data_IF_205008495260
#
_entry.id   IF_205008495260
#
_cell.length_a   1.000
_cell.length_b   1.000
_cell.length_c   1.000
_cell.angle_alpha   90.00
_cell.angle_beta   90.00
_cell.angle_gamma   90.00
#
_symmetry.space_group_name_H-M   'P 1'
#
loop_
_entity.id
_entity.type
_entity.pdbx_description
1 polymer ?
#
# COMPACT_ATOMS: atom_id res chain seq x y z
N UNK A 1 -10.74 10.41 53.31
CA UNK A 1 -9.46 9.37 53.02
C UNK A 1 -9.67 8.53 51.77
N UNK A 2 -10.80 7.74 51.71
CA UNK A 2 -11.21 7.21 50.84
C UNK A 2 -11.81 7.70 49.13
N UNK A 3 -12.22 9.13 49.32
CA UNK A 3 -12.23 9.61 48.34
C UNK A 3 -10.67 10.08 47.45
N UNK A 4 -9.62 10.52 48.29
CA UNK A 4 -8.46 10.55 47.47
C UNK A 4 -7.89 9.29 46.95
N UNK A 5 -8.10 8.01 47.64
CA UNK A 5 -7.69 6.94 47.13
C UNK A 5 -8.40 6.83 45.80
N UNK A 6 -9.66 7.01 45.79
CA UNK A 6 -10.71 6.69 44.75
C UNK A 6 -9.71 7.51 42.71
N UNK A 7 -9.30 9.14 43.57
CA UNK A 7 -9.17 9.65 43.05
C UNK A 7 -7.63 9.16 42.00
N UNK A 8 -7.16 8.87 42.93
CA UNK A 8 -5.55 8.39 42.92
C UNK A 8 -5.74 7.08 41.67
N UNK A 9 -6.92 6.10 41.87
CA UNK A 9 -6.68 4.68 41.11
C UNK A 9 -6.83 5.44 39.82
N UNK A 10 -8.47 6.16 39.88
CA UNK A 10 -8.32 6.43 38.15
C UNK A 10 -7.30 7.31 37.91
N UNK A 11 -6.74 7.54 38.43
CA UNK A 11 -5.71 8.60 37.97
C UNK A 11 -4.58 7.79 37.31
N UNK A 12 -4.10 6.50 37.68
CA UNK A 12 -3.03 5.75 36.86
C UNK A 12 -3.61 4.75 36.34
N UNK A 13 -4.84 4.98 36.08
CA UNK A 13 -5.67 3.82 34.79
C UNK A 13 -6.01 4.77 33.54
N UNK A 14 -5.38 5.92 33.63
CA UNK A 14 -6.24 6.87 32.82
C UNK A 14 -4.70 7.56 32.42
N UNK A 15 -3.61 7.07 32.47
CA UNK A 15 -2.13 7.14 32.23
C UNK A 15 -1.89 7.58 30.37
N UNK A 16 -2.71 7.47 29.79
CA UNK A 16 -2.75 7.92 28.61
C UNK A 16 -4.46 8.82 27.67
N UNK A 17 -4.10 10.22 27.65
CA UNK A 17 -5.24 10.79 27.15
C UNK A 17 -6.78 10.75 26.63
N UNK A 18 -7.69 10.38 27.89
CA UNK A 18 -9.06 10.75 27.88
C UNK A 18 -9.50 11.65 28.98
N UNK A 19 -9.62 12.70 29.33
CA UNK A 19 -9.62 13.35 30.41
C UNK A 19 -10.96 13.31 31.20
N UNK A 20 -11.51 12.27 31.91
CA UNK A 20 -12.38 12.36 32.34
C UNK A 20 -12.53 13.41 34.16
N UNK A 21 -13.24 14.68 33.72
CA UNK A 21 -13.05 15.45 34.81
C UNK A 21 -14.50 15.05 35.38
N UNK A 22 -14.23 14.88 36.52
CA UNK A 22 -15.14 14.62 37.82
C UNK A 22 -14.74 16.31 38.40
N UNK A 23 -16.02 16.90 38.17
CA UNK A 23 -16.30 18.66 39.33
C UNK A 23 -16.90 17.85 39.90
N UNK A 24 -16.95 18.30 41.10
CA UNK A 24 -17.39 18.17 42.52
C UNK A 24 -18.37 19.27 42.30
N UNK A 25 -19.50 18.92 42.69
CA UNK A 25 -20.65 19.95 43.09
C UNK A 25 -20.33 20.21 44.57
N UNK A 26 -20.76 21.66 44.39
CA UNK A 26 -20.62 22.50 45.78
C UNK A 26 -21.60 21.77 47.02
N UNK A 27 -20.94 21.72 48.16
CA UNK A 27 -21.70 21.16 49.14
C UNK A 27 -22.70 21.71 49.73
N UNK A 28 -24.00 21.12 49.53
CA UNK A 28 -25.79 21.37 50.00
C UNK A 28 -25.94 20.75 50.96
N UNK A 29 -26.52 21.50 51.79
CA UNK A 29 -26.94 20.76 53.49
C UNK A 29 -27.48 19.38 53.92
N UNK A 30 -27.32 18.87 54.85
CA UNK A 30 -27.88 17.92 55.43
C UNK A 30 -28.89 16.77 54.54
N UNK A 31 -28.75 16.12 53.81
CA UNK A 31 -29.76 15.22 53.76
C UNK A 31 -29.95 14.87 52.26
N UNK A 32 -29.16 15.45 51.28
CA UNK A 32 -29.37 15.17 49.88
C UNK A 32 -28.31 13.79 49.56
N UNK A 33 -28.90 12.70 48.41
CA UNK A 33 -27.95 11.72 47.50
C UNK A 33 -26.60 12.68 46.94
N UNK A 34 -25.55 12.63 47.54
CA UNK A 34 -24.39 13.17 46.12
C UNK A 34 -24.39 11.86 44.87
N UNK A 35 -25.51 12.60 44.13
CA UNK A 35 -25.41 12.26 42.58
C UNK A 35 -23.98 12.31 41.93
N UNK A 36 -23.39 11.43 41.58
CA UNK A 36 -21.98 11.89 41.09
C UNK A 36 -22.60 11.64 38.98
N UNK A 37 -22.68 12.57 38.58
CA UNK A 37 -22.81 12.80 37.56
C UNK A 37 -21.63 12.20 36.89
N UNK A 38 -22.04 10.80 36.26
CA UNK A 38 -20.94 10.28 35.20
C UNK A 38 -20.88 11.04 34.09
N UNK A 39 -19.84 11.74 33.07
CA UNK A 39 -20.05 11.84 32.14
C UNK A 39 -19.44 11.09 31.12
N UNK A 40 -20.69 10.16 30.56
CA UNK A 40 -20.42 9.34 29.40
C UNK A 40 -19.45 9.72 28.25
N UNK A 41 -18.43 9.18 28.11
CA UNK A 41 -17.64 9.39 26.94
C UNK A 41 -18.55 9.58 25.69
N UNK A 42 -17.93 10.83 24.73
CA UNK A 42 -18.30 11.51 23.62
C UNK A 42 -18.92 10.17 22.81
N UNK A 43 -18.37 9.17 22.38
CA UNK A 43 -17.90 7.89 21.59
C UNK A 43 -18.81 6.91 22.08
N UNK A 44 -19.59 7.39 23.35
CA UNK A 44 -20.29 6.06 24.28
C UNK A 44 -21.64 5.50 23.44
N UNK A 45 -21.87 4.67 22.79
CA UNK A 45 -23.25 3.81 22.48
C UNK A 45 -23.28 4.04 21.11
N UNK A 46 -21.86 4.48 20.22
CA UNK A 46 -21.98 4.65 18.63
C UNK A 46 -21.24 3.86 17.93
N UNK A 47 -22.06 3.72 17.01
CA UNK A 47 -21.57 2.97 15.69
C UNK A 47 -20.53 3.86 14.85
N UNK A 48 -19.15 3.74 14.54
CA UNK A 48 -18.40 4.90 13.99
C UNK A 48 -18.37 4.49 12.35
N UNK A 49 -18.79 5.28 11.33
CA UNK A 49 -18.68 4.64 9.83
C UNK A 49 -17.16 5.37 9.71
N UNK A 50 -16.86 4.11 9.11
CA UNK A 50 -15.58 4.68 8.36
C UNK A 50 -15.36 4.14 6.67
N UNK A 51 -14.81 5.27 5.95
CA UNK A 51 -15.47 4.75 4.66
C UNK A 51 -14.01 3.98 3.69
N UNK A 52 -14.10 2.83 3.18
CA UNK A 52 -13.35 2.28 2.65
C UNK A 52 -13.51 2.22 0.98
N UNK A 53 -12.70 2.32 -0.02
CA UNK A 53 -12.53 2.59 -1.47
C UNK A 53 -11.86 1.75 -1.63
N UNK A 54 -12.55 0.68 -2.85
CA UNK A 54 -11.23 -0.38 -3.28
C UNK A 54 -11.22 0.18 -4.87
N UNK A 55 -9.85 -0.17 -5.07
CA UNK A 55 -9.24 0.32 -6.13
C UNK A 55 -10.16 0.15 -7.17
N UNK A 56 -10.28 -1.38 -7.51
CA UNK A 56 -10.82 -1.51 -8.65
C UNK A 56 -12.04 -2.91 -8.35
N UNK A 57 -12.78 -3.06 -9.16
CA UNK A 57 -14.09 -3.80 -9.21
C UNK A 57 -13.38 -5.45 -8.62
N UNK A 58 -12.20 -6.04 -9.35
CA UNK A 58 -11.52 -7.32 -9.11
C UNK A 58 -10.77 -6.95 -7.53
N UNK A 59 -10.38 -6.11 -7.16
CA UNK A 59 -10.10 -5.57 -5.67
C UNK A 59 -11.30 -6.07 -4.76
N UNK A 60 -12.23 -6.07 -5.03
CA UNK A 60 -13.39 -5.75 -4.47
C UNK A 60 -13.74 -7.79 -3.59
N UNK A 61 -12.93 -8.63 -4.52
CA UNK A 61 -13.07 -9.72 -3.98
C UNK A 61 -12.40 -10.06 -2.79
N UNK A 62 -11.03 -9.19 -2.66
CA UNK A 62 -9.85 -9.49 -1.75
C UNK A 62 -10.15 -8.74 -0.49
N UNK A 63 -10.62 -7.66 -0.71
CA UNK A 63 -11.01 -6.54 -0.22
C UNK A 63 -12.05 -6.56 0.87
N UNK A 64 -12.87 -7.00 0.24
CA UNK A 64 -14.21 -6.85 1.47
C UNK A 64 -14.22 -8.20 2.42
N UNK A 65 -13.76 -9.67 2.05
CA UNK A 65 -13.23 -10.20 3.24
C UNK A 65 -12.04 -9.77 4.46
N UNK A 66 -11.08 -9.27 3.64
CA UNK A 66 -10.51 -8.52 4.64
C UNK A 66 -10.86 -7.31 5.57
N UNK A 67 -11.42 -6.40 5.14
CA UNK A 67 -12.70 -5.12 5.59
C UNK A 67 -13.40 -6.11 6.68
N UNK A 68 -14.15 -6.91 6.32
CA UNK A 68 -15.14 -7.03 6.71
C UNK A 68 -15.38 -8.60 8.17
N UNK A 69 -14.45 -9.37 7.41
CA UNK A 69 -13.97 -10.60 8.38
C UNK A 69 -13.11 -10.57 8.67
N UNK A 70 -11.71 -9.26 9.20
CA UNK A 70 -10.78 -9.15 9.65
C UNK A 70 -11.00 -7.79 10.27
N UNK A 71 -10.61 -6.97 9.67
CA UNK A 71 -10.31 -5.92 9.89
C UNK A 71 -11.15 -5.08 11.24
N UNK A 72 -12.36 -5.39 10.65
CA UNK A 72 -13.66 -4.75 11.52
C UNK A 72 -14.20 -5.66 12.68
N UNK A 73 -14.21 -7.09 12.81
CA UNK A 73 -14.01 -7.87 13.90
C UNK A 73 -12.44 -7.40 15.22
N UNK A 74 -11.71 -7.24 14.16
CA UNK A 74 -10.41 -7.19 15.52
C UNK A 74 -10.70 -5.65 16.34
N UNK A 75 -10.75 -4.70 15.26
CA UNK A 75 -10.87 -3.18 16.17
C UNK A 75 -12.28 -3.37 17.34
N UNK A 76 -13.61 -3.56 16.68
CA UNK A 76 -14.33 -3.78 17.57
C UNK A 76 -14.16 -4.64 18.97
N UNK A 77 -13.57 -5.91 18.80
CA UNK A 77 -13.24 -6.67 20.11
C UNK A 77 -11.74 -5.66 20.84
N UNK A 78 -10.96 -4.98 20.12
CA UNK A 78 -10.00 -4.02 20.66
C UNK A 78 -10.60 -3.20 21.95
N UNK A 79 -11.96 -2.58 20.94
CA UNK A 79 -12.77 -1.49 21.81
C UNK A 79 -13.64 -1.86 22.62
N UNK A 80 -13.82 -3.09 22.85
CA UNK A 80 -14.70 -4.00 23.78
C UNK A 80 -13.72 -4.38 24.94
N UNK A 81 -12.62 -4.50 24.43
CA UNK A 81 -11.20 -5.55 25.59
C UNK A 81 -11.24 -3.67 26.69
N UNK A 82 -10.82 -3.09 25.83
CA UNK A 82 -11.08 -1.36 26.81
C UNK A 82 -11.90 -1.16 27.28
N UNK A 83 -13.04 -1.91 27.52
CA UNK A 83 -13.97 -1.16 28.11
C UNK A 83 -15.47 -0.39 27.63
N UNK A 84 -14.66 -0.20 25.81
CA UNK A 84 -15.53 1.27 25.06
C UNK A 84 -16.83 0.41 24.70
N UNK A 85 -17.93 0.76 25.02
CA UNK A 85 -19.04 0.63 24.34
C UNK A 85 -18.96 1.30 23.17
N UNK A 86 -18.44 0.89 21.72
CA UNK A 86 -17.89 1.57 20.57
C UNK A 86 -17.74 0.67 19.73
N UNK A 87 -18.90 0.43 18.47
CA UNK A 87 -18.22 -0.24 17.32
C UNK A 87 -18.07 0.45 15.50
N UNK A 88 -16.90 0.44 15.36
CA UNK A 88 -16.42 0.37 14.26
C UNK A 88 -17.54 -0.45 12.96
N UNK A 89 -18.44 0.66 12.15
CA UNK A 89 -18.71 -0.05 10.87
C UNK A 89 -17.80 0.62 9.29
N UNK A 90 -16.91 -0.25 8.78
CA UNK A 90 -17.10 -0.05 6.90
C UNK A 90 -17.92 0.36 6.46
N UNK A 91 -17.84 1.17 5.64
CA UNK A 91 -18.66 1.11 4.33
C UNK A 91 -17.67 1.09 3.23
N UNK A 92 -17.98 0.15 2.37
CA UNK A 92 -17.15 0.03 1.51
C UNK A 92 -17.42 0.23 -0.31
N UNK A 93 -16.83 1.14 -0.48
CA UNK A 93 -17.34 0.97 -2.24
C UNK A 93 -16.25 0.47 -3.28
N UNK A 94 -16.35 0.93 -4.73
CA UNK A 94 -15.63 0.55 -5.46
C UNK A 94 -15.39 1.75 -6.68
N UNK A 95 -14.16 1.92 -6.98
CA UNK A 95 -13.28 3.20 -7.66
C UNK A 95 -13.46 2.64 -9.52
N UNK A 96 -13.72 1.07 -9.35
CA UNK A 96 -13.81 0.82 -11.08
C UNK A 96 -12.70 0.60 -11.95
N UNK A 97 -11.81 1.23 -11.15
CA UNK A 97 -9.70 1.44 -11.93
C UNK A 97 -10.32 3.07 -12.05
N UNK A 98 -11.16 4.06 -11.85
CA UNK A 98 -10.95 5.45 -12.55
C UNK A 98 -11.34 6.55 -11.21
N UNK A 99 -10.53 7.26 -11.64
CA UNK A 99 -9.62 7.89 -10.61
C UNK A 99 -11.16 9.65 -10.76
N UNK A 100 -12.07 9.46 -11.16
CA UNK A 100 -12.95 10.22 -10.95
C UNK A 100 -14.48 9.64 -10.60
N UNK A 101 -14.60 8.25 -10.36
CA UNK A 101 -15.34 7.51 -9.95
C UNK A 101 -14.79 7.28 -8.36
N UNK A 102 -13.71 7.04 -7.78
CA UNK A 102 -12.73 7.34 -6.79
C UNK A 102 -13.73 8.76 -6.05
N UNK A 103 -12.96 9.81 -6.86
CA UNK A 103 -13.27 10.83 -6.56
C UNK A 103 -15.26 11.13 -6.07
N UNK A 104 -16.21 10.38 -6.80
CA UNK A 104 -17.28 10.67 -6.44
C UNK A 104 -17.81 9.79 -5.13
N UNK A 105 -17.20 8.68 -5.00
CA UNK A 105 -17.09 7.98 -3.95
C UNK A 105 -16.83 8.57 -2.22
N UNK A 106 -15.86 9.67 -2.76
CA UNK A 106 -15.31 10.71 -1.51
C UNK A 106 -16.41 11.61 -1.31
N UNK A 107 -17.27 11.83 -2.28
CA UNK A 107 -17.98 12.97 -1.88
C UNK A 107 -19.47 12.42 -1.76
N UNK A 108 -19.71 11.32 -2.15
CA UNK A 108 -20.72 10.22 -1.66
C UNK A 108 -20.32 10.02 -0.07
N UNK A 109 -19.38 9.90 0.49
CA UNK A 109 -18.97 9.70 1.51
C UNK A 109 -19.37 10.77 2.70
N UNK A 110 -18.68 12.18 1.81
CA UNK A 110 -18.76 13.42 2.62
C UNK A 110 -20.77 13.79 3.02
N UNK A 111 -21.18 13.39 2.06
CA UNK A 111 -22.63 13.42 1.63
C UNK A 111 -23.37 12.80 2.97
N UNK A 112 -22.98 11.83 3.47
CA UNK A 112 -23.40 10.98 4.85
C UNK A 112 -22.38 11.25 6.08
N UNK A 113 -21.96 12.35 6.05
CA UNK A 113 -20.86 12.06 7.13
C UNK A 113 -20.02 11.72 7.06
N UNK A 114 -19.22 11.23 6.62
CA UNK A 114 -18.22 9.64 6.68
C UNK A 114 -17.43 11.11 6.61
N UNK A 115 -16.22 11.85 7.11
CA UNK A 115 -15.09 12.52 6.58
C UNK A 115 -13.64 11.38 7.42
N UNK A 116 -13.93 10.58 7.32
CA UNK A 116 -12.49 9.49 7.58
C UNK A 116 -12.37 7.87 6.51
N UNK A 117 -11.76 8.13 5.74
CA UNK A 117 -11.79 6.99 4.66
C UNK A 117 -10.31 6.16 4.61
N UNK A 118 -10.04 5.16 4.05
CA UNK A 118 -9.11 4.28 4.03
C UNK A 118 -9.59 4.28 2.33
N UNK A 119 -8.45 4.87 1.08
CA UNK A 119 -8.94 4.99 -0.24
C UNK A 119 -7.59 5.28 -1.15
N UNK A 120 -7.96 6.05 -2.01
CA UNK A 120 -6.60 6.37 -3.43
C UNK A 120 -5.87 5.35 -3.64
N UNK A 121 -6.16 4.26 -3.43
CA UNK A 121 -5.07 3.22 -3.33
C UNK A 121 -4.40 2.84 -4.98
N UNK A 122 -4.72 3.57 -5.84
CA UNK A 122 -4.01 4.20 -6.99
C UNK A 122 -3.58 5.90 -6.58
N UNK A 123 -2.48 6.24 -6.95
CA UNK A 123 -2.27 7.75 -7.27
C UNK A 123 -2.89 8.57 -7.84
N UNK A 124 -3.58 7.71 -9.17
CA UNK A 124 -4.62 8.80 -10.18
C UNK A 124 -5.68 8.78 -9.14
N UNK A 125 -6.41 7.90 -8.88
CA UNK A 125 -7.18 7.99 -7.85
C UNK A 125 -6.97 8.85 -6.53
N UNK A 126 -6.46 8.56 -5.49
CA UNK A 126 -5.92 9.51 -4.65
C UNK A 126 -5.26 11.03 -4.70
N UNK A 127 -4.42 11.44 -6.38
CA UNK A 127 -4.72 12.82 -6.34
C UNK A 127 -5.88 13.61 -7.20
N UNK A 128 -6.68 13.06 -7.29
CA UNK A 128 -7.92 13.18 -8.00
C UNK A 128 -9.19 13.87 -6.57
N UNK A 129 -8.72 12.99 -5.66
CA UNK A 129 -9.52 13.16 -4.27
C UNK A 129 -8.65 14.25 -3.59
N UNK A 130 -7.20 14.66 -3.75
CA UNK A 130 -6.81 15.19 -2.90
C UNK A 130 -7.44 16.59 -2.31
N UNK A 131 -7.31 17.42 -3.36
CA UNK A 131 -7.82 19.06 -3.52
C UNK A 131 -9.28 18.62 -2.48
N UNK A 132 -10.49 17.97 -2.66
CA UNK A 132 -11.50 18.06 -2.44
C UNK A 132 -11.50 17.65 -0.75
N UNK A 133 -10.21 16.60 -0.23
CA UNK A 133 -10.29 16.27 1.03
C UNK A 133 -9.57 17.42 1.89
N UNK A 134 -9.03 18.46 1.52
CA UNK A 134 -8.01 19.41 2.22
C UNK A 134 -9.63 20.30 2.17
N UNK A 135 -10.29 20.91 1.00
CA UNK A 135 -11.05 21.92 0.66
C UNK A 135 -12.23 21.41 1.96
N UNK A 136 -12.42 20.23 2.56
CA UNK A 136 -13.18 19.98 3.32
C UNK A 136 -13.36 19.35 3.97
N UNK A 137 -12.20 19.08 4.58
CA UNK A 137 -11.82 18.65 5.95
C UNK A 137 -12.25 17.10 6.22
N UNK A 138 -11.69 16.02 5.17
CA UNK A 138 -11.62 15.12 5.25
C UNK A 138 -10.46 14.09 5.57
N UNK A 139 -10.19 13.28 6.08
CA UNK A 139 -8.93 12.89 6.37
C UNK A 139 -8.82 11.08 5.33
N UNK A 140 -7.79 11.06 4.02
CA UNK A 140 -7.86 10.20 3.52
C UNK A 140 -6.43 9.15 3.71
N UNK A 141 -7.02 7.92 4.00
CA UNK A 141 -5.24 7.25 4.07
C UNK A 141 -5.21 6.47 2.71
N UNK A 142 -4.08 6.38 2.67
CA UNK A 142 -3.80 5.37 1.17
C UNK A 142 -2.90 4.12 2.07
N UNK A 143 -2.90 2.60 1.04
CA UNK A 143 -2.27 1.36 1.54
C UNK A 143 -1.85 1.45 0.56
N UNK A 144 -1.20 2.11 -0.90
CA UNK A 144 -0.97 1.80 -1.46
C UNK A 144 -0.61 2.75 -2.97
N UNK A 145 -1.28 4.30 -2.70
CA UNK A 145 -0.24 5.31 -3.69
C UNK A 145 1.21 5.55 -3.39
N UNK A 146 1.85 5.51 -4.55
CA UNK A 146 3.33 5.40 -4.37
C UNK A 146 3.45 6.78 -5.00
N UNK A 147 3.27 7.54 -5.81
CA UNK A 147 3.68 8.40 -6.57
C UNK A 147 4.13 9.42 -5.52
N UNK A 148 5.38 10.31 -5.79
CA UNK A 148 6.29 10.94 -5.44
C UNK A 148 5.34 12.48 -5.60
N UNK A 149 4.53 12.57 -6.33
CA UNK A 149 4.14 13.81 -6.60
C UNK A 149 2.87 13.90 -5.58
N UNK A 150 2.45 13.18 -4.94
CA UNK A 150 1.29 13.31 -3.45
C UNK A 150 2.29 13.22 -2.15
N UNK A 151 3.77 13.79 -2.45
CA UNK A 151 4.10 13.98 -0.94
C UNK A 151 4.02 15.44 -0.24
N UNK A 152 3.12 15.45 -0.16
CA UNK A 152 2.60 17.21 -0.10
C UNK A 152 2.89 17.31 1.66
N UNK A 153 3.33 17.90 1.73
CA UNK A 153 3.31 18.39 4.13
C UNK A 153 1.96 19.10 4.39
N UNK A 154 1.92 19.30 5.07
CA UNK A 154 0.40 19.76 5.52
C UNK A 154 -0.91 19.85 4.60
N UNK A 155 -1.26 18.62 4.01
CA UNK A 155 -2.21 18.36 3.64
C UNK A 155 -3.37 17.32 4.49
N UNK A 156 -4.04 16.59 3.61
CA UNK A 156 -5.30 15.32 4.41
C UNK A 156 -5.12 13.81 3.97
N UNK A 157 -3.90 14.03 2.98
CA UNK A 157 -3.72 12.94 2.67
C UNK A 157 -2.28 11.87 3.92
N UNK A 158 -2.40 10.78 3.88
CA UNK A 158 -1.45 10.11 4.97
C UNK A 158 -1.50 8.84 4.05
N UNK A 159 -0.14 8.12 3.86
CA UNK A 159 0.27 6.80 3.25
C UNK A 159 0.91 5.99 3.72
N UNK A 160 0.50 4.75 4.04
CA UNK A 160 0.95 3.63 4.73
C UNK A 160 2.23 2.80 4.00
N UNK A 161 2.37 3.79 2.88
CA UNK A 161 3.16 2.76 1.66
C UNK A 161 4.53 4.18 1.91
N UNK A 162 5.66 3.22 1.65
CA UNK A 162 6.77 4.68 0.76
C UNK A 162 6.65 5.25 -0.40
N UNK A 163 6.77 5.98 -0.54
CA UNK A 163 6.89 6.90 -2.06
C UNK A 163 7.59 5.65 -3.20
N UNK A 164 7.48 6.32 -4.37
CA UNK A 164 8.38 5.92 -5.28
C UNK A 164 9.71 6.50 -5.63
N UNK A 165 10.51 6.96 -4.76
CA UNK A 165 11.92 7.40 -4.56
C UNK A 165 12.70 6.40 -3.76
N UNK A 166 12.01 6.11 -3.29
CA UNK A 166 12.71 4.58 -2.61
C UNK A 166 12.67 3.10 -3.40
N UNK A 167 11.72 2.92 -4.35
CA UNK A 167 11.46 2.08 -4.85
C UNK A 167 12.16 2.32 -6.45
N UNK A 168 12.45 3.60 -7.10
CA UNK A 168 13.17 3.18 -8.26
C UNK A 168 14.29 2.90 -8.09
N UNK A 169 15.10 3.46 -7.03
CA UNK A 169 16.39 2.79 -6.77
C UNK A 169 16.63 1.34 -6.53
N UNK A 170 15.54 0.78 -6.15
CA UNK A 170 15.45 -0.58 -5.78
C UNK A 170 15.40 -1.57 -7.41
N UNK A 171 15.03 -0.47 -8.53
CA UNK A 171 14.35 -1.29 -9.68
C UNK A 171 15.84 -1.26 -10.16
N UNK A 172 16.51 -0.07 -9.99
CA UNK A 172 17.56 0.34 -10.65
C UNK A 172 19.12 -0.82 -10.26
N UNK A 173 18.60 -1.20 -8.53
CA UNK A 173 19.80 -1.61 -7.96
C UNK A 173 19.42 -3.24 -8.68
N UNK A 174 17.77 -4.08 -8.78
CA UNK A 174 17.62 -4.68 -9.23
C UNK A 174 17.90 -5.19 -10.71
N UNK A 175 18.18 -4.26 -11.92
CA UNK A 175 18.56 -4.47 -13.22
C UNK A 175 20.37 -4.57 -12.74
N UNK A 176 20.93 -3.98 -12.28
CA UNK A 176 22.51 -3.57 -11.91
C UNK A 176 22.95 -5.38 -11.37
N UNK A 177 22.06 -5.75 -10.53
CA UNK A 177 22.52 -6.70 -9.61
C UNK A 177 22.48 -8.16 -10.69
N UNK A 178 21.64 -7.39 -11.57
CA UNK A 178 21.42 -8.87 -12.77
C UNK A 178 21.61 -8.80 -14.07
N UNK A 179 23.07 -7.58 -13.84
CA UNK A 179 23.99 -7.62 -14.90
C UNK A 179 23.40 -7.29 -16.27
N UNK A 180 21.98 -6.69 -16.08
CA UNK A 180 21.74 -5.61 -16.98
C UNK A 180 22.10 -4.37 -17.04
N UNK A 181 22.76 -3.64 -18.75
CA UNK A 181 23.57 -2.94 -19.03
C UNK A 181 22.56 -1.78 -19.96
N UNK A 182 21.99 -2.34 -20.53
CA UNK A 182 20.75 -1.69 -21.60
C UNK A 182 19.42 -2.19 -21.31
N UNK A 183 18.47 -1.35 -21.42
CA UNK A 183 16.84 -1.60 -20.96
C UNK A 183 16.21 -0.52 -22.05
N UNK A 184 15.07 -1.54 -22.50
CA UNK A 184 13.64 -0.62 -23.44
C UNK A 184 12.72 -0.74 -21.91
N UNK A 185 12.28 0.23 -21.79
CA UNK A 185 10.84 0.74 -21.14
C UNK A 185 9.46 0.79 -21.43
N UNK A 186 8.77 0.09 -21.02
CA UNK A 186 7.20 0.44 -21.77
C UNK A 186 6.69 0.47 -20.47
N UNK A 187 6.09 2.23 -20.14
CA UNK A 187 5.08 2.71 -18.53
C UNK A 187 3.68 2.71 -19.49
N UNK A 188 3.12 2.78 -18.31
CA UNK A 188 1.39 3.07 -18.30
C UNK A 188 1.89 5.21 -18.48
N UNK A 189 0.64 5.46 -19.11
CA UNK A 189 1.12 6.85 -19.03
C UNK A 189 -0.48 7.60 -18.16
N UNK A 190 0.45 7.32 -16.56
CA UNK A 190 -0.38 8.28 -15.39
C UNK A 190 0.70 8.28 -14.58
N UNK A 191 0.12 9.14 -13.61
CA UNK A 191 0.67 9.67 -12.33
C UNK A 191 2.06 8.98 -11.42
N UNK A 192 1.52 7.74 -11.19
CA UNK A 192 2.30 6.65 -10.72
C UNK A 192 3.42 6.04 -11.38
N UNK A 193 3.36 6.04 -12.76
CA UNK A 193 4.38 5.25 -13.52
C UNK A 193 5.33 6.40 -14.06
N UNK A 194 4.54 7.58 -14.31
CA UNK A 194 5.82 8.71 -14.69
C UNK A 194 6.19 9.34 -13.13
N UNK A 195 5.99 8.84 -12.07
CA UNK A 195 7.05 9.54 -10.82
C UNK A 195 7.76 8.17 -11.00
N UNK A 196 7.57 6.87 -10.84
CA UNK A 196 8.39 5.67 -10.97
C UNK A 196 9.45 6.11 -11.87
N UNK A 197 9.12 6.62 -13.03
CA UNK A 197 10.50 6.76 -14.27
C UNK A 197 11.21 8.26 -13.88
N UNK A 198 10.52 8.53 -13.47
CA UNK A 198 11.49 10.30 -13.65
C UNK A 198 12.42 9.89 -12.54
N UNK A 199 11.86 9.33 -11.43
CA UNK A 199 13.44 8.61 -10.19
C UNK A 199 14.14 7.22 -10.66
N UNK A 200 13.72 6.69 -11.25
CA UNK A 200 14.33 5.55 -11.99
C UNK A 200 15.67 5.95 -12.88
N UNK A 201 14.66 7.02 -13.91
CA UNK A 201 16.00 7.07 -15.01
C UNK A 201 17.58 7.47 -14.48
N UNK A 202 16.88 8.87 -13.80
CA UNK A 202 18.66 9.03 -13.05
C UNK A 202 19.38 7.99 -11.90
N UNK A 203 18.51 7.15 -11.04
CA UNK A 203 19.48 6.43 -10.43
C UNK A 203 19.74 5.10 -11.37
N UNK A 204 19.13 4.72 -12.29
CA UNK A 204 19.86 3.35 -13.18
C UNK A 204 20.95 4.32 -14.28
N UNK A 205 20.76 5.20 -14.71
CA UNK A 205 21.75 6.12 -15.88
C UNK A 205 23.16 6.38 -14.69
N UNK A 206 23.09 6.74 -13.77
CA UNK A 206 24.00 7.25 -12.82
C UNK A 206 25.09 6.16 -12.12
N UNK A 207 24.44 4.34 -11.97
CA UNK A 207 24.44 3.50 -11.85
C UNK A 207 25.26 3.01 -12.72
N UNK A 208 25.60 3.66 -14.25
CA UNK A 208 26.18 3.38 -15.44
C UNK A 208 24.74 2.55 -16.37
N UNK A 209 23.93 2.48 -16.33
CA UNK A 209 22.74 1.68 -17.11
C UNK A 209 22.73 2.67 -18.00
N UNK A 210 22.16 1.72 -19.53
CA UNK A 210 21.40 2.91 -20.25
C UNK A 210 20.08 2.30 -20.66
N UNK A 211 19.22 3.68 -20.76
CA UNK A 211 17.92 3.39 -21.18
C UNK A 211 17.65 3.46 -22.99
N UNK A 212 17.31 3.03 -23.17
CA UNK A 212 17.38 2.54 -25.04
C UNK A 212 16.61 3.11 -25.90
N UNK A 213 15.15 2.91 -24.97
CA UNK A 213 14.09 3.77 -25.37
C UNK A 213 12.90 3.78 -24.16
N UNK A 214 12.19 5.13 -24.08
CA UNK A 214 11.07 5.06 -23.05
C UNK A 214 9.81 4.91 -23.60
N UNK A 215 8.78 3.97 -23.81
CA UNK A 215 7.68 3.73 -24.78
C UNK A 215 6.59 3.96 -23.25
N UNK A 216 5.78 5.12 -23.31
CA UNK A 216 4.52 5.46 -22.87
C UNK A 216 2.86 4.99 -23.74
N UNK A 217 2.48 4.22 -23.04
CA UNK A 217 1.39 4.03 -23.77
C UNK A 217 0.01 4.49 -22.81
N UNK A 218 -0.86 4.69 -23.73
CA UNK A 218 -2.15 5.35 -22.91
C UNK A 218 -2.15 4.17 -21.31
N UNK A 219 -2.76 5.32 -20.43
CA UNK A 219 -3.49 4.40 -19.29
C UNK A 219 -4.97 3.77 -19.47
N UNK A 220 -5.58 3.53 -20.25
CA UNK A 220 -6.82 2.97 -20.73
C UNK A 220 -6.68 2.16 -22.06
N UNK A 221 -5.34 1.87 -22.43
CA UNK A 221 -4.82 1.06 -23.50
C UNK A 221 -5.02 -0.73 -23.20
N UNK A 222 -5.94 -0.95 -24.39
CA UNK A 222 -6.25 -2.77 -23.78
C UNK A 222 -5.69 -3.43 -25.24
N UNK A 223 -4.90 -2.93 -25.81
CA UNK A 223 -4.51 -3.14 -26.92
C UNK A 223 -2.75 -2.46 -27.26
N UNK A 224 -1.50 -3.74 -27.37
CA UNK A 224 -0.29 -3.48 -26.92
C UNK A 224 0.62 -3.36 -28.45
N UNK A 225 0.28 -4.49 -29.49
CA UNK A 225 1.15 -4.67 -30.72
C UNK A 225 1.93 -3.71 -31.06
N UNK A 226 0.99 -2.14 -30.94
CA UNK A 226 2.41 -0.95 -31.80
C UNK A 226 3.12 -0.43 -31.13
N UNK A 227 2.80 -0.47 -29.12
CA UNK A 227 4.09 -0.51 -28.48
C UNK A 227 5.29 -1.65 -28.13
N UNK A 228 4.89 -2.89 -28.64
CA UNK A 228 5.50 -4.40 -28.66
C UNK A 228 6.32 -4.30 -29.54
N UNK A 229 6.00 -3.84 -30.69
CA UNK A 229 6.51 -3.51 -31.95
C UNK A 229 7.60 -2.56 -32.00
N UNK A 230 7.52 -1.56 -31.69
CA UNK A 230 9.07 -0.49 -31.13
C UNK A 230 9.91 -0.82 -29.85
N UNK A 231 9.01 -1.48 -29.19
CA UNK A 231 9.93 -2.33 -28.80
C UNK A 231 10.86 -3.23 -28.38
N UNK A 232 10.28 -4.28 -29.78
CA UNK A 232 10.87 -5.00 -30.35
C UNK A 232 12.03 -4.74 -31.09
N UNK A 233 11.81 -3.43 -32.20
CA UNK A 233 12.85 -2.84 -32.57
C UNK A 233 14.26 -2.58 -31.91
N UNK A 234 13.60 -1.98 -30.89
CA UNK A 234 15.13 -1.45 -29.93
C UNK A 234 15.39 -2.00 -28.99
N UNK A 235 14.94 -3.42 -28.64
CA UNK A 235 15.66 -4.30 -27.93
C UNK A 235 16.43 -5.07 -28.94
N UNK A 236 15.67 -5.09 -30.41
CA UNK A 236 16.96 -5.50 -31.27
C UNK A 236 18.18 -4.73 -30.97
N UNK A 237 18.08 -3.94 -31.81
CA UNK A 237 19.16 -2.89 -31.68
C UNK A 237 20.29 -2.79 -30.21
N UNK A 238 19.45 -3.24 -29.21
CA UNK A 238 20.47 -3.51 -27.73
C UNK A 238 20.70 -4.60 -27.93
N UNK A 239 20.35 -6.00 -28.08
CA UNK A 239 21.01 -6.71 -28.01
C UNK A 239 22.42 -7.29 -29.18
N UNK A 240 22.27 -6.64 -30.73
CA UNK A 240 23.27 -6.73 -30.93
C UNK A 240 24.66 -5.44 -30.45
N UNK A 241 24.14 -4.98 -29.69
CA UNK A 241 25.21 -3.59 -29.09
C UNK A 241 26.03 -4.70 -27.58
N UNK A 242 24.55 -5.37 -26.76
CA UNK A 242 25.46 -5.26 -25.20
C UNK A 242 25.22 -6.99 -25.08
N UNK A 243 24.58 -7.55 -26.32
CA UNK A 243 24.55 -9.16 -25.73
C UNK A 243 23.04 -9.02 -24.95
N UNK A 244 22.09 -10.31 -25.28
CA UNK A 244 20.88 -10.77 -24.93
C UNK A 244 21.06 -10.75 -23.37
N UNK A 245 22.06 -11.34 -22.92
CA UNK A 245 22.06 -11.32 -21.19
C UNK A 245 22.00 -10.09 -20.60
N UNK A 246 22.58 -9.33 -21.32
CA UNK A 246 22.81 -7.75 -20.92
C UNK A 246 21.48 -7.19 -21.19
N UNK A 247 20.62 -7.13 -21.82
CA UNK A 247 19.50 -6.26 -22.32
C UNK A 247 18.33 -6.36 -21.48
N UNK A 248 17.67 -5.87 -21.43
CA UNK A 248 16.21 -6.31 -20.28
C UNK A 248 15.54 -5.53 -20.86
N UNK A 249 13.92 -5.85 -20.71
CA UNK A 249 12.78 -5.11 -20.65
C UNK A 249 11.85 -4.60 -19.68
N UNK A 250 11.92 -3.28 -19.44
CA UNK A 250 11.15 -2.92 -18.18
C UNK A 250 9.89 -2.46 -18.54
N UNK A 251 9.01 -3.17 -17.63
CA UNK A 251 7.58 -2.78 -17.59
C UNK A 251 6.70 -2.21 -16.46
N UNK A 252 6.43 -0.67 -16.45
CA UNK A 252 5.90 -0.29 -15.20
C UNK A 252 4.42 -0.05 -15.41
N UNK A 253 3.42 -1.26 -15.23
CA UNK A 253 2.08 -1.66 -15.61
C UNK A 253 1.27 -1.96 -14.33
N UNK A 254 0.03 -2.44 -14.84
CA UNK A 254 -0.73 -3.05 -13.18
C UNK A 254 -1.39 -4.05 -14.04
N UNK A 255 -2.23 -4.90 -14.30
CA UNK A 255 -2.76 -6.13 -14.57
C UNK A 255 -2.63 -6.20 -16.35
N UNK A 256 -2.59 -5.42 -17.15
CA UNK A 256 -2.48 -5.00 -18.20
C UNK A 256 -1.24 -5.76 -18.85
N UNK A 257 0.01 -5.90 -18.08
CA UNK A 257 0.99 -6.48 -18.27
C UNK A 257 0.50 -8.10 -18.88
N UNK A 258 -0.03 -9.13 -17.73
CA UNK A 258 -0.60 -10.17 -19.10
C UNK A 258 -0.91 -10.34 -20.02
N UNK A 259 -1.72 -9.37 -20.88
CA UNK A 259 -2.13 -8.92 -22.26
C UNK A 259 -0.36 -9.05 -22.91
N UNK A 260 0.42 -8.11 -22.01
CA UNK A 260 1.58 -8.08 -23.02
C UNK A 260 2.06 -8.79 -22.97
N UNK A 261 2.60 -9.60 -22.34
CA UNK A 261 3.82 -11.07 -22.02
C UNK A 261 3.07 -11.99 -22.76
N UNK A 262 1.14 -12.48 -22.77
CA UNK A 262 0.85 -13.04 -23.98
C UNK A 262 1.12 -12.69 -25.47
N UNK A 263 1.41 -11.58 -25.72
CA UNK A 263 1.22 -10.87 -27.05
C UNK A 263 2.86 -10.97 -27.53
N UNK A 264 3.82 -10.80 -26.36
CA UNK A 264 4.98 -10.96 -26.92
C UNK A 264 5.62 -12.45 -27.65
N UNK A 265 5.02 -12.78 -27.33
CA UNK A 265 5.41 -13.88 -28.50
C UNK A 265 5.64 -14.08 -29.97
N UNK A 266 4.78 -13.17 -30.26
CA UNK A 266 5.10 -12.50 -31.65
C UNK A 266 6.25 -11.35 -32.13
N UNK A 267 7.07 -11.46 -30.70
CA UNK A 267 8.07 -10.65 -30.74
C UNK A 267 9.39 -10.90 -30.00
N UNK A 268 10.25 -11.67 -30.85
CA UNK A 268 11.38 -12.75 -30.45
C UNK A 268 12.46 -11.99 -29.78
N UNK A 269 12.19 -10.63 -29.98
CA UNK A 269 14.02 -10.00 -29.10
C UNK A 269 13.32 -9.79 -27.78
N UNK A 270 11.82 -9.24 -27.67
CA UNK A 270 11.82 -8.84 -25.94
C UNK A 270 11.07 -9.89 -25.45
N UNK A 271 11.09 -11.14 -26.32
CA UNK A 271 10.47 -13.08 -25.74
C UNK A 271 11.97 -13.45 -25.33
N UNK A 272 12.77 -12.89 -25.84
CA UNK A 272 14.89 -13.44 -25.53
C UNK A 272 15.22 -12.88 -24.06
N UNK A 273 14.72 -12.04 -23.47
CA UNK A 273 15.30 -11.19 -22.43
C UNK A 273 14.50 -11.26 -21.11
N UNK A 274 15.60 -10.91 -20.82
CA UNK A 274 14.76 -10.93 -19.19
C UNK A 274 13.67 -9.81 -18.83
N UNK A 275 12.55 -9.43 -18.50
CA UNK A 275 11.79 -8.50 -18.01
C UNK A 275 11.78 -8.14 -16.64
N UNK A 276 11.36 -7.09 -16.22
CA UNK A 276 11.57 -6.69 -15.03
C UNK A 276 10.31 -5.47 -15.23
N UNK A 277 9.96 -5.14 -13.85
CA UNK A 277 8.72 -4.50 -13.48
C UNK A 277 8.93 -4.12 -12.02
N UNK A 278 7.57 -3.10 -11.67
CA UNK A 278 7.28 -2.54 -10.30
C UNK A 278 6.34 -3.30 -9.33
N UNK A 279 5.85 -2.43 -8.35
CA UNK A 279 4.86 -3.28 -8.00
C UNK A 279 3.42 -3.69 -8.62
N UNK A 280 3.59 -2.96 -9.48
CA UNK A 280 1.95 -3.14 -10.59
C UNK A 280 2.21 -4.66 -11.11
N UNK A 281 3.07 -5.12 -11.12
CA UNK A 281 3.20 -6.60 -11.70
C UNK A 281 3.30 -7.24 -10.66
N UNK A 282 3.99 -7.47 -9.37
CA UNK A 282 3.90 -8.54 -8.60
C UNK A 282 2.63 -9.16 -8.02
N UNK A 283 2.86 -10.76 -7.59
CA UNK A 283 1.87 -11.77 -6.81
C UNK A 283 0.36 -11.35 -7.77
N UNK A 284 0.23 -11.22 -8.97
CA UNK A 284 -0.90 -11.55 -9.84
C UNK A 284 -0.80 -13.15 -9.98
N UNK A 285 -1.96 -13.07 -9.48
CA UNK A 285 -2.67 -14.86 -9.93
C UNK A 285 -3.04 -15.18 -11.76
N UNK A 286 -3.61 -13.52 -12.08
CA UNK A 286 -3.65 -13.96 -13.36
C UNK A 286 -2.33 -13.88 -14.37
N UNK A 287 -1.42 -13.74 -13.91
CA UNK A 287 0.05 -13.91 -14.80
C UNK A 287 0.19 -15.41 -14.68
N UNK A 288 -0.57 -16.31 -13.49
CA UNK A 288 -0.21 -17.39 -13.73
C UNK A 288 -1.49 -18.16 -14.40
N UNK A 289 -2.88 -17.81 -14.42
CA UNK A 289 -4.04 -18.17 -15.09
C UNK A 289 -3.76 -18.38 -16.55
N UNK A 290 -3.42 -16.89 -17.39
CA UNK A 290 -3.53 -16.12 -18.38
C UNK A 290 -2.59 -16.62 -19.58
N UNK A 291 -1.44 -17.03 -18.50
CA UNK A 291 0.03 -16.16 -19.31
C UNK A 291 1.05 -17.39 -18.52
N UNK A 292 1.01 -18.27 -18.42
CA UNK A 292 2.26 -19.05 -17.20
C UNK A 292 3.18 -19.27 -17.86
N UNK A 293 3.23 -19.55 -18.89
CA UNK A 293 4.20 -20.30 -19.89
C UNK A 293 5.34 -19.14 -20.36
N UNK A 294 4.08 -17.98 -20.24
CA UNK A 294 5.30 -16.69 -21.29
C UNK A 294 5.71 -16.20 -19.82
N UNK A 295 4.83 -15.87 -18.87
CA UNK A 295 5.26 -15.53 -17.63
C UNK A 295 6.81 -15.64 -17.10
N UNK A 296 6.94 -17.38 -17.05
CA UNK A 296 8.33 -17.89 -16.21
C UNK A 296 8.98 -18.06 -17.51
N UNK A 297 8.74 -17.48 -19.45
CA UNK A 297 9.67 -17.87 -19.90
C UNK A 297 10.51 -16.51 -19.98
N UNK A 298 9.92 -15.51 -19.85
CA UNK A 298 10.58 -14.09 -19.77
C UNK A 298 10.87 -13.42 -18.21
N UNK A 299 11.10 -14.34 -17.23
CA UNK A 299 11.39 -14.16 -15.89
C UNK A 299 11.06 -13.27 -15.17
N UNK A 300 9.83 -12.81 -15.37
CA UNK A 300 9.50 -11.86 -15.04
C UNK A 300 10.35 -11.46 -13.31
N UNK A 301 10.67 -9.73 -13.05
CA UNK A 301 11.02 -9.76 -11.72
C UNK A 301 10.74 -8.43 -11.40
N UNK A 302 10.16 -8.25 -10.14
CA UNK A 302 9.10 -7.45 -10.30
C UNK A 302 10.00 -6.69 -8.41
N UNK A 303 9.90 -5.36 -7.93
CA UNK A 303 10.40 -4.78 -6.86
C UNK A 303 8.91 -4.39 -6.17
N UNK A 304 9.14 -5.19 -5.18
CA UNK A 304 7.54 -4.95 -4.31
C UNK A 304 7.50 -4.62 -2.86
N UNK A 305 7.28 -3.65 -2.11
CA UNK A 305 7.35 -3.19 -0.26
C UNK A 305 7.16 -4.24 0.30
N UNK A 306 8.41 -4.87 0.96
CA UNK A 306 8.51 -6.14 2.08
C UNK A 306 7.75 -5.67 3.28
N UNK A 307 6.84 -6.57 3.69
CA UNK A 307 6.25 -6.50 4.95
C UNK A 307 7.34 -6.62 6.13
N UNK A 308 7.26 -6.13 7.79
CA UNK A 308 8.26 -7.01 8.29
C UNK A 308 8.14 -8.26 8.39
N UNK A 309 9.26 -9.35 8.72
CA UNK A 309 9.01 -10.41 9.07
C UNK A 309 9.31 -10.58 10.90
N UNK A 310 7.18 -10.97 10.84
CA UNK A 310 6.50 -10.60 12.26
C UNK A 310 5.60 -11.86 12.19
N UNK A 311 5.50 -11.50 13.66
CA UNK A 311 4.13 -12.92 13.86
C UNK A 311 2.88 -12.42 13.83
N UNK A 312 3.03 -10.94 13.83
CA UNK A 312 1.75 -9.96 13.29
C UNK A 312 1.12 -10.49 11.98
N UNK A 313 2.27 -10.14 10.95
CA UNK A 313 1.84 -10.44 9.54
C UNK A 313 1.50 -11.71 9.23
N UNK A 314 2.43 -12.97 9.83
CA UNK A 314 2.11 -13.66 9.71
C UNK A 314 0.40 -14.83 10.16
N UNK A 315 0.55 -14.23 11.33
CA UNK A 315 -1.11 -14.35 11.45
C UNK A 315 -2.19 -14.27 10.76
N UNK A 316 -2.22 -13.04 9.84
CA UNK A 316 -2.94 -11.87 9.31
C UNK A 316 -2.95 -13.03 7.74
N UNK A 317 -1.58 -13.06 7.36
CA UNK A 317 -1.42 -13.65 6.24
C UNK A 317 -2.30 -15.20 6.35
N UNK A 318 -2.07 -15.63 7.28
CA UNK A 318 -2.50 -17.13 7.48
C UNK A 318 -4.38 -17.19 7.78
N UNK A 319 -4.74 -15.94 8.22
CA UNK A 319 -6.25 -15.90 8.46
C UNK A 319 -6.75 -15.62 7.29
N UNK A 320 -6.19 -14.68 6.27
CA UNK A 320 -6.35 -14.09 5.11
C UNK A 320 -6.84 -15.08 3.93
N UNK A 321 -5.20 -15.89 3.73
CA UNK A 321 -5.00 -17.06 3.08
C UNK A 321 -6.50 -17.84 3.06
N UNK A 322 -7.02 -18.30 4.78
CA UNK A 322 -8.02 -19.13 4.83
C UNK A 322 -9.63 -18.85 3.82
N UNK A 323 -9.40 -17.63 3.88
CA UNK A 323 -10.98 -16.60 4.03
C UNK A 323 -10.64 -16.70 2.37
N UNK A 324 -9.68 -15.97 1.42
CA UNK A 324 -9.53 -15.94 -0.09
C UNK A 324 -8.88 -16.73 -1.19
N UNK A 325 -7.77 -17.58 -0.05
CA UNK A 325 -6.96 -18.16 -0.93
C UNK A 325 -5.99 -17.85 -1.97
N UNK A 326 -5.54 -16.77 -1.93
CA UNK A 326 -4.35 -15.60 -2.50
C UNK A 326 -3.96 -14.93 -1.50
N UNK A 327 -2.33 -14.99 -1.48
CA UNK A 327 -1.40 -14.15 -1.19
C UNK A 327 -2.12 -12.60 -0.60
N UNK A 328 -1.73 -13.10 0.33
CA UNK A 328 -1.49 -11.34 1.32
C UNK A 328 -0.39 -10.73 1.62
N UNK A 329 -0.50 -9.50 0.85
CA UNK A 329 0.52 -8.59 0.50
C UNK A 329 0.75 -7.58 1.39
N UNK A 330 1.89 -6.94 1.02
CA UNK A 330 2.18 -5.42 1.81
C UNK A 330 1.05 -4.20 1.82
N UNK A 331 0.73 -4.12 0.84
CA UNK A 331 -0.42 -3.36 0.73
C UNK A 331 -1.35 -3.72 1.69
N UNK A 332 -1.74 -5.07 1.75
CA UNK A 332 -2.95 -5.04 2.46
C UNK A 332 -2.44 -5.15 3.85
N UNK A 333 -1.37 -5.53 3.96
CA UNK A 333 -0.76 -5.31 5.71
C UNK A 333 -1.26 -3.85 6.14
N UNK A 334 -0.86 -2.92 5.05
CA UNK A 334 -1.07 -1.42 5.04
C UNK A 334 -2.53 -1.00 5.37
N UNK A 335 -3.15 -1.75 4.77
CA UNK A 335 -4.58 -1.45 4.89
C UNK A 335 -5.32 -1.42 6.83
N UNK A 336 -4.68 -2.78 7.23
CA UNK A 336 -4.77 -3.25 8.38
C UNK A 336 -4.11 -2.19 9.40
N UNK A 337 -2.63 -1.79 9.28
CA UNK A 337 -2.07 -0.99 9.94
C UNK A 337 -2.67 0.19 10.38
N UNK A 338 -3.57 0.81 8.94
CA UNK A 338 -4.22 2.03 8.47
C UNK A 338 -5.57 1.84 9.52
N UNK A 339 -5.99 0.82 9.74
CA UNK A 339 -7.65 0.66 10.65
C UNK A 339 -7.19 0.85 12.11
N UNK A 340 -5.66 0.17 12.55
CA UNK A 340 -5.61 0.69 13.73
C UNK A 340 -4.56 1.71 14.33
N UNK A 341 -4.55 2.75 13.35
CA UNK A 341 -4.10 4.03 13.42
C UNK A 341 -5.18 5.00 13.72
N UNK A 342 -6.51 4.69 12.55
CA UNK A 342 -7.88 5.16 12.59
C UNK A 342 -8.49 4.81 14.32
N UNK A 343 -8.48 3.11 14.56
CA UNK A 343 -9.13 2.96 15.95
C UNK A 343 -8.93 3.88 16.96
N UNK A 344 -7.10 3.56 17.17
CA UNK A 344 -6.32 4.05 18.75
C UNK A 344 -6.69 5.82 18.36
N UNK A 345 -6.56 6.82 17.04
CA UNK A 345 -7.08 7.99 17.20
C UNK A 345 -8.38 7.97 18.07
N UNK A 346 -9.36 7.36 17.07
CA UNK A 346 -10.56 7.70 17.24
C UNK A 346 -11.28 6.94 18.85
N UNK A 347 -10.27 6.20 19.26
CA UNK A 347 -11.08 6.09 20.57
C UNK A 347 -9.72 6.91 21.73
N UNK A 348 -9.06 7.40 21.79
CA UNK A 348 -7.61 8.24 22.06
C UNK A 348 -8.43 9.39 22.44
N UNK A 349 -8.72 10.38 20.95
CA UNK A 349 -9.31 11.47 21.01
C UNK A 349 -10.91 11.43 21.42
N UNK A 350 -12.19 10.60 21.58
CA UNK A 350 -12.59 10.34 21.64
C UNK A 350 -13.53 11.61 20.08
N UNK A 351 -13.10 11.15 19.08
CA UNK A 351 -13.55 12.20 18.04
C UNK A 351 -13.59 11.17 16.87
N UNK A 352 -14.72 11.70 16.07
CA UNK A 352 -14.55 11.19 14.79
C UNK A 352 -14.25 13.01 13.41
N UNK A 353 -14.31 13.98 14.14
CA UNK A 353 -14.02 14.60 13.38
C UNK A 353 -12.67 14.80 12.98
N UNK A 354 -12.08 14.80 11.21
CA UNK A 354 -11.19 14.54 10.83
C UNK A 354 -10.24 16.18 10.81
N UNK A 355 -10.36 16.95 11.78
CA UNK A 355 -9.40 18.13 11.87
C UNK A 355 -9.17 17.82 12.87
N UNK A 356 -9.84 16.68 14.07
CA UNK A 356 -9.02 16.58 15.39
C UNK A 356 -8.23 15.37 15.37
N UNK A 357 -8.24 14.39 14.19
CA UNK A 357 -7.69 13.69 14.12
C UNK A 357 -6.37 13.38 13.18
N UNK A 358 -6.70 14.63 11.83
CA UNK A 358 -5.12 14.48 11.28
C UNK A 358 -3.87 14.84 11.69
N UNK A 359 -3.72 15.88 12.92
CA UNK A 359 -2.69 16.31 13.29
C UNK A 359 -2.46 15.15 14.32
N UNK A 360 -2.91 14.45 14.77
CA UNK A 360 -2.54 12.71 15.38
C UNK A 360 -2.05 11.88 14.90
N UNK A 361 -2.16 11.84 13.57
CA UNK A 361 -1.76 10.36 12.82
C UNK A 361 -0.78 9.88 12.77
N UNK A 362 0.66 11.27 12.35
CA UNK A 362 2.02 10.33 11.95
C UNK A 362 2.36 10.16 13.98
N UNK A 363 1.88 10.81 14.88
CA UNK A 363 2.43 10.17 16.32
C UNK A 363 1.93 9.29 16.82
N UNK A 364 0.02 8.49 16.36
CA UNK A 364 0.07 7.55 16.39
C UNK A 364 0.61 6.57 15.70
N UNK A 365 0.72 6.65 14.60
CA UNK A 365 1.91 5.44 13.77
C UNK A 365 3.37 5.08 14.22
N UNK A 366 3.79 6.43 14.68
CA UNK A 366 4.96 6.47 15.47
C UNK A 366 5.20 5.11 16.18
N UNK A 367 3.92 5.47 17.34
CA UNK A 367 4.20 4.89 18.53
C UNK A 367 3.47 2.86 18.16
N UNK A 368 2.91 2.78 16.94
CA UNK A 368 2.37 1.53 16.37
C UNK A 368 3.11 1.13 15.68
N UNK A 369 3.81 -0.76 15.71
CA UNK A 369 4.57 -1.53 15.03
C UNK A 369 3.62 -1.86 14.42
N UNK A 370 2.84 -2.15 13.08
CA UNK A 370 1.71 -3.30 12.76
C UNK A 370 1.99 -4.55 11.67
N UNK A 371 1.62 -4.97 11.07
CA UNK A 371 1.94 -5.96 10.08
C UNK A 371 2.56 -5.64 8.60
N UNK A 372 2.93 -4.87 8.46
CA UNK A 372 3.47 -4.11 7.68
C UNK A 372 4.53 -3.25 8.09
N UNK A 373 5.12 -3.86 9.96
CA UNK A 373 6.29 -2.57 9.92
C UNK A 373 6.16 -2.02 10.99
N UNK A 374 7.10 -1.50 11.48
CA UNK A 374 7.11 -0.12 12.03
C UNK A 374 6.40 1.37 11.31
N UNK A 375 5.33 1.72 11.82
CA UNK A 375 4.35 2.48 10.51
C UNK A 375 4.55 4.24 11.30
N UNK A 376 5.89 4.42 10.96
CA UNK A 376 6.39 5.78 11.06
C UNK A 376 6.30 6.58 9.63
N UNK A 377 5.99 7.66 9.68
CA UNK A 377 5.50 8.62 8.38
C UNK A 377 6.65 9.72 8.88
N UNK A 378 6.81 10.35 7.38
CA UNK A 378 7.71 11.20 7.27
C UNK A 378 7.06 12.95 7.50
N UNK A 379 7.41 14.31 6.94
CA UNK A 379 6.86 15.30 7.30
C UNK A 379 5.96 15.28 6.07
N UNK A 380 5.86 14.60 5.09
CA UNK A 380 4.65 14.36 4.23
C UNK A 380 3.48 13.40 4.05
N UNK A 381 3.51 12.86 5.97
CA UNK A 381 2.34 11.84 6.45
C UNK A 381 2.58 10.37 4.81
N UNK A 382 3.76 10.65 4.49
CA UNK A 382 4.25 9.05 4.09
C UNK A 382 5.21 7.99 5.13
N UNK A 383 4.93 7.27 4.71
CA UNK A 383 5.63 5.54 5.18
C UNK A 383 7.09 6.22 5.24
N UNK A 384 8.13 6.14 6.16
CA UNK A 384 9.32 6.63 6.16
C UNK A 384 10.31 6.05 5.34
N UNK A 385 9.85 4.53 5.72
CA UNK A 385 11.23 3.63 4.42
C UNK A 385 10.58 1.99 4.66
N UNK A 386 11.19 1.30 3.85
CA UNK A 386 11.24 0.01 3.71
C UNK A 386 12.10 -0.87 2.71
N UNK A 387 12.50 -1.88 3.27
CA UNK A 387 12.99 -3.15 1.82
C UNK A 387 12.21 -3.77 0.77
N UNK A 388 12.92 -3.87 -0.38
CA UNK A 388 11.86 -4.18 -1.37
C UNK A 388 12.30 -5.94 -1.42
N UNK A 389 11.15 -6.77 -1.30
CA UNK A 389 11.07 -7.93 -2.15
C UNK A 389 11.13 -7.96 -3.60
N UNK A 390 12.00 -8.60 -4.38
CA UNK A 390 12.20 -9.17 -5.56
C UNK A 390 10.91 -10.13 -5.72
N UNK A 391 10.05 -9.91 -6.61
CA UNK A 391 9.01 -11.17 -7.05
C UNK A 391 9.72 -11.77 -8.20
N UNK A 392 8.60 -13.15 -8.31
CA UNK A 392 9.28 -13.61 -9.82
C UNK A 392 8.20 -14.98 -10.13
N UNK A 393 7.79 -15.47 -11.39
CA UNK A 393 7.13 -16.79 -11.50
C UNK A 393 7.48 -17.74 -11.97
N UNK A 394 7.61 -18.51 -11.32
CA UNK A 394 7.97 -19.96 -11.15
C UNK A 394 6.81 -21.59 -11.41
N UNK A 395 7.04 -22.30 -12.35
CA UNK A 395 6.51 -23.69 -12.00
C UNK A 395 7.00 -24.57 -10.55
N UNK A 396 5.57 -24.66 -9.84
CA UNK A 396 5.92 -25.97 -8.60
C UNK A 396 5.36 -26.84 -8.94
N UNK A 397 6.07 -27.66 -9.71
CA UNK A 397 5.27 -29.09 -10.11
C UNK A 397 4.44 -28.55 -11.44
N UNK A 398 3.39 -28.71 -11.53
CA UNK A 398 2.05 -28.11 -12.58
C UNK A 398 1.65 -26.42 -12.74
N UNK A 399 1.78 -26.36 -10.97
CA UNK A 399 1.28 -25.11 -11.25
C UNK A 399 2.21 -23.70 -11.04
N UNK A 400 1.49 -22.37 -11.47
CA UNK A 400 2.59 -21.48 -11.95
C UNK A 400 1.96 -20.72 -10.48
N UNK A 401 3.20 -20.33 -9.80
CA UNK A 401 3.12 -19.25 -8.21
C UNK A 401 4.17 -18.00 -8.53
N UNK A 402 3.78 -16.96 -7.81
CA UNK A 402 4.87 -16.26 -7.59
C UNK A 402 5.01 -16.59 -6.55
N UNK A 403 6.93 -16.29 -6.33
CA UNK A 403 7.78 -16.19 -5.49
C UNK A 403 8.69 -15.42 -5.46
N UNK A 404 9.48 -15.18 -4.52
CA UNK A 404 10.42 -14.20 -3.71
C UNK A 404 11.69 -14.56 -4.45
N UNK A 405 12.49 -13.91 -5.34
CA UNK A 405 13.45 -14.07 -6.30
C UNK A 405 14.64 -13.50 -5.28
N UNK A 406 14.46 -12.20 -4.78
CA UNK A 406 15.80 -11.69 -4.32
C UNK A 406 15.13 -10.64 -3.01
N UNK A 407 15.70 -9.66 -2.38
CA UNK A 407 15.41 -8.43 -1.92
C UNK A 407 16.68 -7.62 -1.71
N UNK A 408 16.20 -6.33 -2.09
CA UNK A 408 16.20 -5.11 -2.15
C UNK A 408 16.82 -4.54 -0.62
N UNK A 409 17.81 -3.92 0.31
CA UNK A 409 18.25 -3.73 1.21
C UNK A 409 18.54 -1.98 0.96
N UNK A 410 16.94 -1.07 1.76
CA UNK A 410 17.19 0.12 1.26
C UNK A 410 18.23 0.85 2.38
N UNK A 411 18.88 0.21 2.75
CA UNK A 411 19.89 0.84 4.00
C UNK A 411 21.07 0.78 3.08
N UNK A 412 21.46 -0.27 2.97
CA UNK A 412 22.94 -0.39 2.24
C UNK A 412 22.50 -0.21 0.57
N UNK A 413 21.15 0.12 -0.22
CA UNK A 413 21.44 -0.36 -1.75
C UNK A 413 21.86 -1.29 -2.30
N UNK A 414 21.65 -2.44 -1.75
CA UNK A 414 22.11 -3.42 -2.41
C UNK A 414 21.09 -4.46 -2.76
N UNK A 415 21.39 -5.93 -3.64
CA UNK A 415 20.35 -6.50 -4.18
C UNK A 415 21.55 -8.16 -3.50
N UNK A 416 20.49 -8.67 -2.73
CA UNK A 416 20.81 -9.71 -2.57
C UNK A 416 19.75 -11.39 -3.65
N UNK A 417 20.26 -11.90 -4.62
CA UNK A 417 19.36 -12.78 -5.07
C UNK A 417 19.49 -14.23 -4.32
N UNK A 418 18.18 -14.55 -4.60
CA UNK A 418 18.22 -16.18 -3.82
C UNK A 418 18.06 -17.38 -5.06
N UNK A 419 19.38 -17.46 -4.82
CA UNK A 419 19.67 -18.80 -6.37
C UNK A 419 19.26 -19.68 -6.23
N UNK A 420 19.55 -20.42 -5.28
CA UNK A 420 18.51 -21.64 -4.27
C UNK A 420 16.76 -21.52 -5.47
N UNK A 421 16.25 -20.40 -4.88
CA UNK A 421 14.88 -20.86 -5.13
C UNK A 421 14.88 -20.27 -6.73
N UNK A 422 15.70 -19.46 -7.52
CA UNK A 422 15.61 -18.88 -8.79
C UNK A 422 16.06 -20.20 -9.68
N UNK A 423 17.15 -20.75 -9.02
CA UNK A 423 17.03 -22.39 -9.86
C UNK A 423 18.35 -21.85 -11.01
N UNK A 424 18.78 -20.38 -10.94
CA UNK A 424 19.60 -20.22 -11.69
C UNK A 424 20.76 -18.74 -10.85
N UNK A 425 21.87 -18.11 -11.47
CA UNK A 425 22.98 -16.93 -11.12
C UNK A 425 22.03 -16.18 -12.35
N UNK A 426 21.68 -14.83 -11.88
CA UNK A 426 22.23 -13.91 -12.65
C UNK A 426 23.32 -13.40 -13.15
N UNK A 427 23.46 -13.06 -14.88
CA UNK A 427 24.87 -12.88 -14.77
C UNK A 427 25.57 -11.78 -14.64
N UNK A 428 27.09 -11.38 -14.14
CA UNK A 428 27.49 -10.40 -13.77
C UNK A 428 28.34 -9.33 -14.79
N UNK A 429 28.22 -7.88 -14.16
CA UNK A 429 28.49 -6.74 -15.43
C UNK A 429 29.87 -6.93 -15.37
#
# INVERSE_FOLDING_TARGET
NTLAIVLLVVGLVVGAGAGYMLKPTPEVGDGETNTVEVVVAPLEGMTIPIGYISSTTAGLETTTPLVQDILMPDYNAYAAKLGMDVDFNYLIDDATGQAAVHLEKVQGFKSMDVNVFIGGGWSSQAQAALSYCNDNDMLMWSSSSTSPLLAIEDDNLYRMCPDDTIQAPAIAAMLKAHGIKAIVVLQRGDAWADGIYNYFEPAYTEAGGVIVEKIRYAGEATEFSNYLQTAEDKVAEAIDEYGAEHVGFEIISFSESVVMVTQAVDYPSIYSVTWFGSDGTTLSQQHCDDAPEQTVQVRLHSTYAAPAESEKFSDLYDRYFALVSQPFGYYSACSYDIGWILTESILNSQSTDATVLIPIQADTGFNNFGASGWNRLNAAGDRYSTNYQIWSYRYDGADCKPYVSGLYDAISGSVTWYTDEMGYTPPTV
#
